data_IF_301776636378
#
_entry.id   IF_301776636378
#
_cell.length_a   1.000
_cell.length_b   1.000
_cell.length_c   1.000
_cell.angle_alpha   90.00
_cell.angle_beta   90.00
_cell.angle_gamma   90.00
#
_symmetry.space_group_name_H-M   'P 1'
#
loop_
_entity.id
_entity.type
_entity.pdbx_description
1 polymer ?
#
# COMPACT_ATOMS: atom_id res chain seq x y z
N UNK A 1 25.96 0.89 16.49
CA UNK A 1 25.48 1.77 14.76
C UNK A 1 25.64 0.36 14.50
N UNK A 2 24.34 -0.05 13.76
CA UNK A 2 24.53 -1.20 12.23
C UNK A 2 24.38 -0.46 10.88
N UNK A 3 24.83 -0.51 10.69
CA UNK A 3 24.51 -0.12 8.87
C UNK A 3 23.59 -0.52 8.43
N UNK A 4 22.77 0.18 7.62
CA UNK A 4 21.90 -0.26 7.04
C UNK A 4 22.24 -1.21 5.70
N UNK A 5 22.19 -2.79 5.92
CA UNK A 5 22.28 -3.40 4.34
C UNK A 5 21.88 -2.79 2.92
N UNK A 6 22.25 -2.25 2.66
CA UNK A 6 21.85 -1.97 1.16
C UNK A 6 21.46 -3.09 0.39
N UNK A 7 19.49 -3.13 0.27
CA UNK A 7 18.73 -4.25 0.24
C UNK A 7 19.53 -4.00 -1.28
N UNK A 8 19.45 -5.73 -1.22
CA UNK A 8 20.46 -6.09 -2.65
C UNK A 8 18.83 -6.36 -3.52
N UNK A 9 18.41 -5.60 -4.65
CA UNK A 9 17.60 -5.69 -5.71
C UNK A 9 17.67 -7.34 -6.35
N UNK A 10 16.65 -8.00 -5.78
CA UNK A 10 16.62 -9.59 -6.67
C UNK A 10 16.26 -9.93 -8.00
N UNK A 11 17.54 -10.68 -8.39
CA UNK A 11 18.21 -10.00 -9.85
C UNK A 11 16.64 -10.06 -10.78
N UNK A 12 15.68 -11.18 -10.84
CA UNK A 12 14.50 -10.52 -11.01
C UNK A 12 13.76 -9.76 -11.12
N UNK A 13 14.10 -8.83 -9.99
CA UNK A 13 13.45 -7.30 -10.17
C UNK A 13 14.15 -6.67 -10.75
N UNK A 14 15.38 -6.68 -10.41
CA UNK A 14 16.38 -6.32 -11.53
C UNK A 14 16.25 -6.09 -13.26
N UNK A 15 16.30 -7.35 -13.70
CA UNK A 15 15.69 -7.39 -14.78
C UNK A 15 14.35 -6.87 -15.10
N UNK A 16 13.15 -7.16 -14.83
CA UNK A 16 12.02 -6.81 -15.27
C UNK A 16 11.89 -5.15 -14.85
N UNK A 17 13.20 -4.17 -14.18
CA UNK A 17 13.04 -2.97 -13.80
C UNK A 17 13.41 -2.92 -15.09
N UNK A 18 14.53 -2.84 -15.63
CA UNK A 18 15.54 -2.13 -16.73
C UNK A 18 14.52 -3.28 -17.84
N UNK A 19 13.49 -3.75 -18.27
CA UNK A 19 12.54 -3.89 -19.53
C UNK A 19 11.72 -3.08 -19.32
N UNK A 20 10.75 -2.38 -18.09
CA UNK A 20 10.47 -1.26 -17.77
C UNK A 20 10.76 -0.01 -18.64
N UNK A 21 12.46 0.51 -18.10
CA UNK A 21 13.06 1.20 -18.33
C UNK A 21 13.79 1.54 -20.46
N UNK A 22 13.23 0.21 -20.99
CA UNK A 22 13.57 -0.10 -22.20
C UNK A 22 15.16 0.18 -22.59
N UNK A 23 16.16 -0.72 -21.47
CA UNK A 23 17.33 -0.64 -21.66
C UNK A 23 17.36 -2.43 -22.62
N UNK A 24 18.14 -1.87 -23.29
CA UNK A 24 18.15 -2.90 -24.27
C UNK A 24 18.62 -4.77 -23.46
N UNK A 25 17.87 -4.98 -23.35
CA UNK A 25 17.69 -6.58 -22.90
C UNK A 25 17.98 -7.72 -23.41
N UNK A 26 18.01 -7.55 -24.73
CA UNK A 26 18.09 -8.14 -26.20
C UNK A 26 19.17 -8.75 -26.29
N UNK A 27 20.52 -8.65 -25.34
CA UNK A 27 21.62 -9.04 -25.57
C UNK A 27 21.59 -10.56 -24.74
N UNK A 28 20.38 -11.46 -24.41
CA UNK A 28 20.52 -12.78 -23.55
C UNK A 28 19.83 -13.59 -24.69
N UNK A 29 20.43 -14.99 -25.00
CA UNK A 29 19.50 -15.70 -25.64
C UNK A 29 18.88 -16.44 -24.97
N UNK A 30 18.49 -16.47 -23.86
CA UNK A 30 17.97 -17.62 -22.55
C UNK A 30 16.64 -17.00 -21.92
N UNK A 31 15.94 -16.07 -22.82
CA UNK A 31 14.36 -15.29 -22.98
C UNK A 31 13.33 -16.63 -22.74
N UNK A 32 12.72 -16.53 -21.20
CA UNK A 32 11.58 -17.60 -21.23
C UNK A 32 10.59 -16.81 -22.05
N UNK A 33 9.82 -17.68 -21.65
CA UNK A 33 8.06 -17.48 -22.73
C UNK A 33 7.48 -16.21 -21.48
N UNK A 34 7.95 -15.95 -20.45
CA UNK A 34 7.20 -14.94 -19.56
C UNK A 34 8.08 -13.76 -19.88
N UNK A 35 9.77 -13.64 -20.41
CA UNK A 35 9.92 -12.52 -20.64
C UNK A 35 9.22 -12.07 -22.19
N UNK A 36 9.40 -12.74 -23.03
CA UNK A 36 8.45 -12.17 -24.32
C UNK A 36 7.49 -11.80 -23.88
N UNK A 37 6.78 -12.33 -23.38
CA UNK A 37 4.92 -11.52 -22.91
C UNK A 37 5.12 -10.45 -22.01
N UNK A 38 6.51 -10.16 -20.85
CA UNK A 38 6.46 -9.06 -20.57
C UNK A 38 6.70 -8.11 -21.73
N UNK A 39 7.67 -8.04 -22.12
CA UNK A 39 8.28 -7.40 -23.49
C UNK A 39 7.40 -7.00 -24.63
N UNK A 40 6.57 -7.98 -24.91
CA UNK A 40 5.17 -7.58 -25.45
C UNK A 40 3.69 -6.47 -24.84
N UNK A 41 3.35 -6.83 -23.93
CA UNK A 41 2.90 -6.44 -23.05
C UNK A 41 3.47 -4.58 -22.80
N UNK A 42 4.92 -4.25 -22.72
CA UNK A 42 5.67 -2.92 -22.72
C UNK A 42 5.42 -2.48 -23.73
N UNK A 43 5.76 -2.93 -25.13
CA UNK A 43 5.59 -2.90 -26.39
C UNK A 43 4.17 -1.83 -26.87
N UNK A 44 3.36 -3.10 -26.48
CA UNK A 44 2.17 -2.55 -26.53
C UNK A 44 1.54 -1.19 -25.65
N UNK A 45 1.74 -1.26 -24.19
CA UNK A 45 1.70 -0.04 -23.52
C UNK A 45 2.35 1.49 -24.18
N UNK A 46 3.50 1.22 -24.84
CA UNK A 46 4.57 2.62 -25.35
C UNK A 46 3.65 2.41 -26.57
N UNK A 47 3.13 1.67 -27.48
CA UNK A 47 2.61 1.81 -28.64
C UNK A 47 1.30 2.75 -28.51
N UNK A 48 0.42 2.53 -27.59
CA UNK A 48 -0.74 3.00 -27.05
C UNK A 48 -0.42 4.47 -27.13
N UNK A 49 0.79 5.03 -26.15
CA UNK A 49 1.16 6.59 -26.33
C UNK A 49 0.88 7.03 -27.50
N UNK A 50 1.47 6.84 -28.64
CA UNK A 50 1.61 7.39 -29.48
C UNK A 50 0.28 8.07 -30.07
N UNK A 51 -1.09 7.27 -29.79
CA UNK A 51 -2.26 7.59 -30.48
C UNK A 51 -2.75 8.41 -29.36
N UNK A 52 -2.52 8.20 -28.09
CA UNK A 52 -3.74 8.93 -26.91
C UNK A 52 -2.85 9.83 -25.57
N UNK A 53 -1.20 10.04 -25.99
CA UNK A 53 -0.34 10.56 -25.36
C UNK A 53 0.79 10.00 -24.83
N UNK A 54 0.44 10.27 -23.20
CA UNK A 54 1.20 9.87 -22.37
C UNK A 54 1.04 9.12 -21.14
N UNK A 55 -0.24 8.56 -21.48
CA UNK A 55 -0.65 8.05 -20.07
C UNK A 55 -0.02 6.55 -19.63
N UNK A 56 0.34 5.67 -21.18
CA UNK A 56 1.15 4.57 -21.08
C UNK A 56 2.36 4.57 -20.43
N UNK A 57 2.76 5.62 -20.67
CA UNK A 57 4.39 5.82 -19.88
C UNK A 57 4.39 6.53 -18.35
N UNK A 58 2.96 7.26 -18.10
CA UNK A 58 3.14 6.76 -16.88
C UNK A 58 2.79 5.84 -15.79
N UNK A 59 2.07 4.62 -16.73
CA UNK A 59 1.57 3.14 -15.94
C UNK A 59 3.15 2.75 -15.66
N UNK A 60 4.16 2.93 -16.77
CA UNK A 60 5.34 2.08 -16.69
C UNK A 60 6.37 2.42 -15.46
N UNK A 61 6.18 4.43 -15.32
CA UNK A 61 6.95 4.68 -14.27
C UNK A 61 5.92 4.73 -13.02
N UNK A 62 5.02 4.43 -12.84
CA UNK A 62 4.47 4.20 -11.84
C UNK A 62 4.84 2.54 -11.32
N UNK A 63 4.58 1.69 -12.16
CA UNK A 63 4.79 0.12 -12.02
C UNK A 63 6.50 0.25 -11.40
N UNK A 64 7.38 0.91 -11.57
CA UNK A 64 8.83 0.61 -11.45
C UNK A 64 8.94 1.03 -10.16
N UNK A 65 8.18 2.60 -9.75
CA UNK A 65 8.07 3.46 -8.45
C UNK A 65 7.20 1.86 -7.44
N UNK A 66 6.22 1.08 -7.68
CA UNK A 66 6.26 0.05 -6.64
C UNK A 66 7.35 -0.81 -6.59
N UNK A 67 8.14 -1.35 -7.57
CA UNK A 67 9.07 -2.41 -7.32
C UNK A 67 10.67 -1.76 -6.56
N UNK A 68 10.75 -0.54 -6.72
CA UNK A 68 11.83 0.10 -5.68
C UNK A 68 11.21 0.64 -4.33
N UNK A 69 10.29 0.23 -4.39
CA UNK A 69 9.60 1.04 -3.29
C UNK A 69 9.26 -0.19 -1.74
N UNK A 70 10.30 -0.22 -0.80
CA UNK A 70 10.19 -1.23 0.76
C UNK A 70 10.88 -0.45 1.60
N UNK A 71 9.92 0.61 1.82
CA UNK A 71 10.03 1.50 2.71
C UNK A 71 9.46 0.12 4.52
N UNK A 72 10.48 0.19 5.21
CA UNK A 72 10.51 -0.62 6.92
C UNK A 72 8.98 -0.37 7.28
N UNK A 73 8.82 -1.13 7.42
CA UNK A 73 7.89 -1.28 8.87
C UNK A 73 7.92 0.01 9.66
N UNK A 74 7.11 0.68 9.65
CA UNK A 74 7.30 1.67 10.81
C UNK A 74 5.84 1.61 11.10
N UNK A 75 5.64 1.10 12.71
CA UNK A 75 4.34 0.96 13.44
C UNK A 75 3.65 2.79 13.03
N UNK A 76 2.34 2.85 12.20
CA UNK A 76 1.56 3.92 12.21
C UNK A 76 1.64 3.92 13.84
N UNK A 77 1.40 5.50 14.19
CA UNK A 77 1.08 5.98 15.20
C UNK A 77 -0.67 6.68 15.60
N UNK A 78 -0.92 6.79 14.01
CA UNK A 78 -2.53 7.10 13.95
C UNK A 78 -3.01 6.93 12.61
N UNK A 79 -4.25 6.79 12.48
CA UNK A 79 -4.80 6.31 11.45
C UNK A 79 -4.10 7.57 9.59
N UNK A 80 -3.59 8.21 9.59
CA UNK A 80 -3.35 9.23 8.90
C UNK A 80 -1.63 8.64 8.18
N UNK A 81 -0.91 8.11 8.93
CA UNK A 81 0.07 8.05 9.12
C UNK A 81 0.38 6.22 8.77
N UNK A 82 -0.79 5.35 8.47
CA UNK A 82 -1.19 3.98 7.98
C UNK A 82 -1.82 4.20 6.43
N UNK A 83 -2.60 5.37 6.36
CA UNK A 83 -2.91 5.74 4.95
C UNK A 83 -1.76 6.39 4.02
N UNK A 84 -1.00 6.93 4.88
CA UNK A 84 0.15 7.23 3.96
C UNK A 84 0.88 5.86 3.46
N UNK A 85 1.45 5.04 4.36
CA UNK A 85 2.03 4.45 3.98
C UNK A 85 1.62 3.02 3.61
N UNK A 86 0.47 3.00 3.48
CA UNK A 86 -0.38 1.86 3.08
C UNK A 86 -1.22 2.22 1.35
N UNK A 87 -1.09 3.94 0.97
CA UNK A 87 -1.29 4.13 -0.42
C UNK A 87 -0.33 3.37 -1.25
N UNK A 88 1.31 3.79 -0.32
CA UNK A 88 1.96 3.32 -1.41
C UNK A 88 2.43 2.02 -1.78
N UNK A 89 1.72 0.71 -0.80
CA UNK A 89 1.91 -0.42 -1.06
C UNK A 89 0.80 -1.07 -1.39
N UNK A 90 -0.56 -0.30 -1.55
CA UNK A 90 -1.47 -1.09 -2.49
C UNK A 90 -1.52 -0.38 -3.78
N UNK A 91 -0.11 0.38 -3.70
CA UNK A 91 -0.07 1.15 -5.31
C UNK A 91 -0.89 2.15 -6.01
N UNK A 92 -1.87 2.63 -5.24
CA UNK A 92 -2.88 3.57 -5.45
C UNK A 92 -2.30 4.59 -7.06
N UNK A 93 -0.92 4.95 -6.76
CA UNK A 93 -0.62 5.99 -7.95
C UNK A 93 -0.43 4.66 -9.28
N UNK A 94 -0.29 3.29 -9.16
CA UNK A 94 -0.07 2.66 -10.26
C UNK A 94 -1.76 2.53 -10.72
N UNK A 95 -2.53 1.88 -9.94
CA UNK A 95 -3.79 2.18 -10.55
C UNK A 95 -4.86 3.41 -10.92
N UNK A 96 -4.34 4.24 -10.40
CA UNK A 96 -4.44 5.75 -10.98
C UNK A 96 -4.11 6.03 -12.21
N UNK A 97 -2.78 5.52 -12.63
CA UNK A 97 -2.27 5.94 -14.02
C UNK A 97 -2.74 4.56 -14.98
N UNK A 98 -3.18 3.19 -14.53
CA UNK A 98 -3.58 2.50 -15.57
C UNK A 98 -5.38 3.33 -15.40
N UNK A 99 -6.09 3.39 -14.97
CA UNK A 99 -7.42 4.20 -15.22
C UNK A 99 -7.70 5.34 -16.00
N UNK A 100 -5.87 6.14 -15.84
CA UNK A 100 -6.25 7.36 -16.99
C UNK A 100 -5.70 6.43 -18.22
N UNK A 101 -4.57 6.07 -18.18
CA UNK A 101 -4.34 5.02 -19.62
C UNK A 101 -5.57 4.19 -20.26
N UNK A 102 -6.52 3.26 -19.73
CA UNK A 102 -7.54 2.79 -20.21
C UNK A 102 -8.33 3.81 -20.56
N UNK A 103 -8.62 4.53 -19.77
CA UNK A 103 -9.74 5.87 -20.84
C UNK A 103 -9.23 6.37 -21.89
N UNK A 104 -8.24 6.62 -21.89
CA UNK A 104 -7.51 7.20 -23.22
C UNK A 104 -7.86 8.85 -22.66
N UNK A 105 -7.42 9.07 -21.14
CA UNK A 105 -7.49 10.63 -20.47
C UNK A 105 -6.30 11.27 -21.14
N UNK A 106 -6.56 12.40 -21.09
CA UNK A 106 -5.62 13.47 -20.72
C UNK A 106 -5.34 13.98 -19.57
N UNK A 107 -6.27 14.00 -18.78
CA UNK A 107 -6.39 14.57 -17.47
C UNK A 107 -4.77 14.97 -16.78
N UNK A 108 -4.48 15.71 -16.56
CA UNK A 108 -3.54 16.45 -15.65
C UNK A 108 -3.41 15.68 -14.20
N UNK A 109 -3.26 14.34 -13.87
CA UNK A 109 -3.46 14.21 -12.89
C UNK A 109 -2.81 14.83 -10.99
N UNK A 110 -1.93 16.01 -11.33
CA UNK A 110 -1.76 17.08 -10.72
C UNK A 110 -2.04 18.01 -10.47
N UNK A 111 -3.42 17.89 -10.85
CA UNK A 111 -4.16 19.62 -11.07
C UNK A 111 -4.51 19.28 -9.42
N UNK A 112 -4.43 20.33 -8.78
CA UNK A 112 -4.48 20.97 -7.88
C UNK A 112 -6.31 20.49 -7.19
N UNK A 113 -7.43 20.82 -7.95
CA UNK A 113 -8.28 20.27 -7.87
C UNK A 113 -8.85 18.90 -7.84
N UNK A 114 -8.04 18.07 -7.98
CA UNK A 114 -8.04 16.28 -8.16
C UNK A 114 -7.52 16.13 -6.99
N UNK A 115 -6.66 16.73 -6.35
CA UNK A 115 -5.58 16.64 -5.33
C UNK A 115 -6.38 15.48 -4.52
N UNK A 116 -7.38 16.12 -3.32
CA UNK A 116 -8.12 15.67 -2.86
C UNK A 116 -9.07 14.27 -3.04
N UNK A 117 -9.37 14.25 -4.04
CA UNK A 117 -10.19 13.03 -5.00
C UNK A 117 -9.23 12.32 -4.96
N UNK A 118 -8.14 11.88 -5.45
CA UNK A 118 -7.21 11.03 -5.76
C UNK A 118 -6.78 10.92 -4.62
N UNK A 119 -6.56 11.33 -3.54
CA UNK A 119 -6.05 11.25 -1.76
C UNK A 119 -7.14 9.82 -1.42
N UNK A 120 -8.26 10.28 -1.30
CA UNK A 120 -9.24 9.75 -0.84
C UNK A 120 -9.54 8.58 -1.57
N UNK A 121 -9.66 8.47 -2.98
CA UNK A 121 -9.38 7.20 -3.87
C UNK A 121 -8.69 6.46 -3.37
N UNK A 122 -7.71 6.84 -2.98
CA UNK A 122 -6.27 6.17 -2.32
C UNK A 122 -6.75 5.66 -0.86
N UNK A 123 -6.92 6.50 -0.55
CA UNK A 123 -7.38 5.74 1.02
C UNK A 123 -8.76 5.06 1.09
N UNK A 124 -9.81 5.10 0.20
CA UNK A 124 -10.70 3.99 0.12
C UNK A 124 -9.79 2.57 -0.21
N UNK A 125 -9.01 2.78 -1.50
CA UNK A 125 -8.61 1.36 -1.89
C UNK A 125 -7.94 0.72 -0.98
N UNK A 126 -7.07 1.70 -0.24
CA UNK A 126 -6.16 0.48 1.34
C UNK A 126 -7.05 0.73 1.80
N UNK A 127 -7.96 1.06 2.16
CA UNK A 127 -8.94 0.69 3.31
C UNK A 127 -10.00 -0.03 2.89
N UNK A 128 -10.58 -0.62 1.83
CA UNK A 128 -11.31 -1.52 1.30
C UNK A 128 -10.50 -3.09 1.27
N UNK A 129 -9.19 -2.59 0.26
CA UNK A 129 -8.10 -3.93 0.19
C UNK A 129 -8.28 -4.44 1.26
N UNK A 130 -7.90 -3.58 2.68
CA UNK A 130 -7.55 -4.28 3.87
C UNK A 130 -8.47 -5.10 4.63
N UNK A 131 -9.85 -4.83 4.52
CA UNK A 131 -11.18 -5.33 5.03
C UNK A 131 -11.53 -6.70 4.55
N UNK A 132 -11.60 -6.74 2.91
CA UNK A 132 -11.54 -7.65 2.51
C UNK A 132 -10.57 -8.92 2.29
N UNK A 133 -9.51 -8.41 2.71
CA UNK A 133 -7.83 -9.23 2.99
C UNK A 133 -7.93 -9.85 4.15
N UNK A 134 -8.73 -9.34 5.25
CA UNK A 134 -8.63 -9.21 6.76
C UNK A 134 -8.85 -10.69 6.84
N UNK A 135 -9.57 -11.53 7.02
CA UNK A 135 -9.44 -13.16 7.12
C UNK A 135 -9.09 -13.49 6.84
N UNK A 136 -8.09 -13.63 5.64
CA UNK A 136 -6.71 -14.59 4.80
C UNK A 136 -5.47 -13.98 5.30
N UNK A 137 -5.18 -12.34 5.54
CA UNK A 137 -4.24 -12.16 6.20
C UNK A 137 -4.02 -12.45 7.62
N UNK A 138 -4.97 -12.72 8.49
CA UNK A 138 -5.13 -13.36 9.73
C UNK A 138 -4.57 -14.81 10.35
N UNK A 139 -5.45 -15.66 9.21
CA UNK A 139 -4.97 -16.78 9.14
C UNK A 139 -3.96 -17.06 9.28
N UNK A 140 -2.85 -16.04 8.13
CA UNK A 140 -1.70 -16.53 7.76
C UNK A 140 -0.58 -16.36 8.66
N UNK A 141 -0.74 -14.79 9.32
CA UNK A 141 -0.06 -14.37 10.55
C UNK A 141 -0.22 -15.22 11.70
N UNK A 142 -1.42 -15.83 12.16
CA UNK A 142 -1.84 -17.29 13.12
C UNK A 142 -0.94 -18.62 12.70
N UNK A 143 -1.04 -18.74 11.57
CA UNK A 143 -0.06 -19.69 11.21
C UNK A 143 1.27 -19.65 11.16
N UNK A 144 1.62 -18.65 11.49
CA UNK A 144 3.11 -18.02 11.74
C UNK A 144 3.89 -17.92 10.56
N UNK A 145 3.43 -17.71 9.39
CA UNK A 145 3.88 -17.65 7.84
C UNK A 145 4.25 -16.69 7.94
N UNK A 146 3.80 -15.26 8.38
CA UNK A 146 4.21 -14.57 8.22
C UNK A 146 4.49 -13.37 9.48
N UNK A 147 5.54 -12.74 9.90
CA UNK A 147 6.07 -11.95 11.18
C UNK A 147 5.29 -10.95 11.51
N UNK A 148 4.38 -10.17 10.88
CA UNK A 148 4.13 -9.41 10.83
C UNK A 148 2.21 -9.53 10.24
N UNK A 149 0.96 -8.60 11.04
CA UNK A 149 -0.16 -8.49 10.26
C UNK A 149 -0.42 -7.23 9.86
N UNK A 150 -0.26 -6.61 8.54
CA UNK A 150 -0.54 -5.22 8.34
C UNK A 150 -1.33 -5.08 7.59
N UNK A 151 -2.57 -4.94 8.72
CA UNK A 151 -3.28 -4.25 7.84
C UNK A 151 -4.62 -3.60 8.75
N UNK A 152 -5.43 -2.56 7.74
CA UNK A 152 -5.77 -1.65 8.43
C UNK A 152 -7.17 -2.03 9.27
N UNK A 153 -7.65 -2.79 9.42
CA UNK A 153 -8.05 -3.78 10.60
C UNK A 153 -7.64 -3.31 12.01
N UNK A 154 -6.62 -4.09 11.95
CA UNK A 154 -5.65 -4.15 13.15
C UNK A 154 -5.28 -2.77 13.66
N UNK A 155 -5.05 -1.97 12.63
CA UNK A 155 -4.51 -0.49 13.18
C UNK A 155 -5.69 0.26 13.52
N UNK A 156 -6.80 0.41 13.00
CA UNK A 156 -8.12 0.74 13.55
C UNK A 156 -8.27 0.57 14.74
N UNK A 157 -8.32 -0.85 15.39
CA UNK A 157 -7.96 -1.59 16.39
C UNK A 157 -7.37 -0.85 17.76
N UNK A 158 -6.00 -0.99 17.21
CA UNK A 158 -5.10 -0.35 18.52
C UNK A 158 -5.25 1.14 18.31
N UNK A 159 -5.23 1.84 17.72
CA UNK A 159 -5.89 3.64 17.50
C UNK A 159 -7.41 3.61 18.43
N UNK A 160 -7.95 3.09 18.18
CA UNK A 160 -9.35 3.29 18.99
C UNK A 160 -8.80 2.76 20.42
N UNK A 161 -8.26 1.93 20.91
CA UNK A 161 -8.22 1.01 21.82
C UNK A 161 -6.92 2.35 22.84
N UNK A 162 -5.84 2.95 21.80
CA UNK A 162 -5.38 4.33 22.65
C UNK A 162 -6.14 5.33 22.97
N UNK A 163 -7.08 5.62 22.30
CA UNK A 163 -7.58 6.86 22.23
C UNK A 163 -8.66 6.48 23.55
N UNK A 164 -9.21 5.43 23.47
CA UNK A 164 -10.10 5.13 24.76
C UNK A 164 -9.20 5.39 26.47
N UNK A 165 -8.06 4.44 25.85
CA UNK A 165 -7.34 4.46 27.52
C UNK A 165 -7.35 5.74 27.90
N UNK A 166 -6.42 6.51 26.71
CA UNK A 166 -6.28 8.17 27.30
C UNK A 166 -7.55 9.19 27.24
N UNK A 167 -8.87 8.91 27.06
CA UNK A 167 -10.36 9.25 27.42
C UNK A 167 -10.48 8.92 29.20
N UNK A 168 -10.18 7.53 29.16
CA UNK A 168 -10.35 6.96 30.51
C UNK A 168 -9.25 7.45 31.98
N UNK A 169 -7.83 8.34 31.41
CA UNK A 169 -7.00 8.74 32.06
C UNK A 169 -7.06 9.95 32.35
N UNK A 170 -7.75 10.62 31.11
CA UNK A 170 -8.14 12.24 31.35
C UNK A 170 -9.53 12.25 31.97
N UNK A 171 -9.98 11.72 32.14
CA UNK A 171 -11.33 11.80 32.42
C UNK A 171 -11.82 10.88 33.69
N UNK A 172 -10.94 10.82 34.55
CA UNK A 172 -10.93 10.23 36.07
C UNK A 172 -11.98 9.86 36.36
N UNK A 173 -13.09 9.21 35.40
CA UNK A 173 -14.40 9.18 35.84
C UNK A 173 -15.05 8.40 37.17
N UNK A 174 -16.26 9.04 37.54
CA UNK A 174 -16.96 8.51 38.51
C UNK A 174 -16.95 6.64 38.58
N UNK A 175 -17.75 5.84 39.26
CA UNK A 175 -17.60 4.75 39.25
C UNK A 175 -18.82 4.12 38.09
N UNK A 176 -19.80 4.59 37.76
CA UNK A 176 -21.09 4.77 36.80
C UNK A 176 -20.47 4.55 35.85
N UNK A 177 -18.70 5.20 35.08
CA UNK A 177 -18.98 4.65 33.52
C UNK A 177 -18.10 3.86 33.42
N UNK A 178 -17.47 3.08 34.64
CA UNK A 178 -16.70 1.71 35.04
C UNK A 178 -17.57 0.82 34.74
N UNK A 179 -18.76 0.95 34.99
CA UNK A 179 -19.99 -0.67 34.70
C UNK A 179 -19.95 -0.51 33.32
N UNK A 180 -20.51 0.67 32.77
CA UNK A 180 -20.73 0.76 31.46
C UNK A 180 -19.75 0.30 30.48
N UNK A 181 -18.63 0.72 30.61
CA UNK A 181 -17.39 -0.39 29.61
C UNK A 181 -17.53 -1.75 29.84
N UNK A 182 -17.84 -2.27 31.76
CA UNK A 182 -18.15 -3.70 31.51
C UNK A 182 -19.09 -4.47 30.96
N UNK A 183 -20.18 -3.92 31.07
CA UNK A 183 -21.47 -4.83 30.36
C UNK A 183 -21.15 -4.94 29.16
N UNK A 184 -20.38 -3.83 28.41
CA UNK A 184 -20.11 -4.28 26.88
C UNK A 184 -19.15 -5.30 26.39
N UNK A 185 -18.52 -6.08 27.36
CA UNK A 185 -17.09 -6.80 27.17
C UNK A 185 -16.26 -6.06 26.39
N UNK A 186 -15.73 -4.53 27.10
CA UNK A 186 -14.90 -4.31 26.58
C UNK A 186 -13.73 -4.49 27.56
N UNK A 187 -12.96 -5.79 27.57
CA UNK A 187 -12.36 -5.77 28.70
C UNK A 187 -11.10 -4.78 29.02
N UNK A 188 -11.23 -3.94 29.66
CA UNK A 188 -10.11 -3.13 30.45
C UNK A 188 -9.48 -4.07 31.71
N UNK A 189 -8.98 -5.41 31.14
CA UNK A 189 -8.51 -6.31 32.61
C UNK A 189 -6.71 -5.97 32.11
N UNK A 190 -6.18 -4.89 32.65
CA UNK A 190 -4.66 -4.66 32.61
C UNK A 190 -4.27 -3.16 33.13
N UNK A 191 -5.19 -2.36 33.52
CA UNK A 191 -4.36 -0.91 33.91
C UNK A 191 -4.75 -1.25 35.34
N UNK A 192 -4.11 -1.37 36.08
CA UNK A 192 -3.96 -1.18 37.75
C UNK A 192 -2.71 -2.28 37.80
N UNK A 193 -1.96 -2.11 37.74
CA UNK A 193 -0.41 -2.28 38.76
C UNK A 193 0.74 -1.72 38.53
#
# INVERSE_FOLDING_TARGET
MRRSSEKQTPVVIADFLGRLEGTDIKADTNRSAQHCYLDSVIEDIRAADQETGNAGTKVLQKMRKTFMYLRPLQFAKSISEYLAFRREKVCAEFVLASIKFTLGASVVMQQPALTNFLLWAGDHLSISSGLYSYAKEAKVYQEGLFYYLINSVVVIQDVMAAELERFVVEEALDSETLEFCRVRGLCLEGVFF
#
